data_IF_417885332342
#
_entry.id   IF_417885332342
#
_cell.length_a   1.000
_cell.length_b   1.000
_cell.length_c   1.000
_cell.angle_alpha   90.00
_cell.angle_beta   90.00
_cell.angle_gamma   90.00
#
_symmetry.space_group_name_H-M   'P 1'
#
loop_
_entity.id
_entity.type
_entity.pdbx_description
1 polymer ?
#
# COMPACT_ATOMS: atom_id res chain seq x y z
N UNK A 1 0.92 -3.44 27.15
CA UNK A 1 0.01 -2.84 25.96
C UNK A 1 -1.19 -3.46 25.95
N UNK A 2 -2.39 -2.76 25.54
CA UNK A 2 -3.44 -3.55 25.58
C UNK A 2 -3.93 -3.55 24.23
N UNK A 3 -4.85 -4.17 23.99
CA UNK A 3 -5.14 -5.24 22.24
C UNK A 3 -5.33 -3.81 21.45
N UNK A 4 -6.36 -2.52 22.00
CA UNK A 4 -6.72 -1.94 21.27
C UNK A 4 -5.44 -0.99 20.87
N UNK A 5 -4.30 -0.97 21.44
CA UNK A 5 -3.19 0.31 20.97
C UNK A 5 -2.53 -1.11 20.28
N UNK A 6 -2.15 -1.98 20.54
CA UNK A 6 -1.46 -2.78 19.94
C UNK A 6 -2.00 -3.05 18.10
N UNK A 7 -3.14 -3.09 18.11
CA UNK A 7 -4.09 -3.44 16.87
C UNK A 7 -3.87 -1.91 15.76
N UNK A 8 -3.92 -0.68 16.72
CA UNK A 8 -3.81 0.62 16.48
C UNK A 8 -1.81 0.48 15.68
N UNK A 9 -1.28 0.38 16.41
CA UNK A 9 0.28 -0.02 16.11
C UNK A 9 0.39 -0.83 14.57
N UNK A 10 -0.53 -1.99 15.09
CA UNK A 10 0.19 -2.76 13.25
C UNK A 10 -0.50 -2.61 12.17
N UNK A 11 -1.67 -1.76 12.43
CA UNK A 11 -2.46 -1.22 11.04
C UNK A 11 -1.67 -0.11 10.39
N UNK A 12 -1.06 0.81 11.30
CA UNK A 12 -0.45 1.77 10.68
C UNK A 12 0.99 1.73 10.26
N UNK A 13 1.39 0.46 10.18
CA UNK A 13 2.35 0.22 9.30
C UNK A 13 2.06 -0.56 8.29
N UNK A 14 2.66 0.37 7.05
CA UNK A 14 2.55 -0.05 5.57
C UNK A 14 3.15 -1.43 5.36
N UNK A 15 2.47 -2.07 4.57
CA UNK A 15 2.89 -3.57 4.08
C UNK A 15 2.36 -3.46 2.96
N UNK A 16 2.44 -2.79 1.82
CA UNK A 16 1.77 -3.35 0.69
C UNK A 16 2.62 -4.84 -0.06
N UNK A 17 1.46 -5.01 -0.83
CA UNK A 17 2.29 -6.71 -0.96
C UNK A 17 3.66 -6.51 -1.92
N UNK A 18 4.26 -7.68 -1.33
CA UNK A 18 6.00 -7.51 -1.67
C UNK A 18 6.42 -6.97 -0.50
N UNK A 19 6.27 -6.19 0.05
CA UNK A 19 6.85 -5.13 0.81
C UNK A 19 6.51 -5.13 2.31
N UNK A 20 6.48 -6.27 2.71
CA UNK A 20 5.72 -7.28 4.20
C UNK A 20 6.68 -6.28 5.43
N UNK A 21 8.12 -6.28 4.81
CA UNK A 21 9.27 -6.12 5.83
C UNK A 21 9.04 -5.66 6.98
N UNK A 22 8.52 -4.06 6.93
CA UNK A 22 8.51 -3.55 8.33
C UNK A 22 7.29 -4.49 9.32
N UNK A 23 6.04 -4.98 8.61
CA UNK A 23 5.15 -5.29 9.55
C UNK A 23 5.69 -7.14 10.26
N UNK A 24 6.45 -7.76 8.97
CA UNK A 24 7.26 -9.02 9.85
C UNK A 24 8.10 -8.56 10.93
N UNK A 25 8.94 -7.58 10.63
CA UNK A 25 9.75 -6.80 11.78
C UNK A 25 9.63 -6.66 13.31
N UNK A 26 8.21 -6.04 13.17
CA UNK A 26 7.61 -5.70 14.16
C UNK A 26 6.76 -7.18 14.78
N UNK A 27 6.36 -7.86 13.89
CA UNK A 27 5.77 -9.70 14.50
C UNK A 27 7.17 -10.23 15.05
N UNK A 28 8.29 -10.16 14.59
CA UNK A 28 9.32 -10.83 14.92
C UNK A 28 10.01 -10.00 16.49
N UNK A 29 9.93 -8.91 16.55
CA UNK A 29 10.38 -8.48 17.70
C UNK A 29 9.27 -8.72 18.72
N UNK A 30 8.16 -8.75 18.67
CA UNK A 30 7.02 -9.45 19.41
C UNK A 30 6.92 -11.04 20.10
N UNK A 31 7.27 -11.65 19.24
CA UNK A 31 7.58 -13.28 18.94
C UNK A 31 8.87 -14.11 20.05
N UNK A 32 9.77 -13.08 19.73
CA UNK A 32 10.93 -13.26 20.03
C UNK A 32 10.76 -13.60 21.47
N UNK A 33 11.57 -14.94 21.89
CA UNK A 33 11.14 -15.40 23.34
C UNK A 33 9.97 -16.21 23.62
N UNK A 34 9.12 -15.64 22.97
CA UNK A 34 8.00 -16.39 23.09
C UNK A 34 7.41 -17.58 22.28
N UNK A 35 8.16 -18.15 21.81
CA UNK A 35 8.12 -19.06 20.87
C UNK A 35 9.54 -20.04 20.55
N UNK A 36 9.09 -21.30 20.61
CA UNK A 36 10.41 -22.23 20.48
C UNK A 36 11.40 -21.82 19.50
N UNK A 37 10.71 -21.66 18.34
CA UNK A 37 11.36 -21.09 16.88
C UNK A 37 10.44 -19.85 16.30
N UNK A 38 11.41 -19.63 15.78
CA UNK A 38 11.06 -18.06 14.94
C UNK A 38 11.89 -18.15 13.59
N UNK A 39 11.12 -18.08 12.29
CA UNK A 39 12.17 -17.83 11.22
C UNK A 39 11.23 -17.47 10.14
N UNK A 40 12.06 -16.49 9.05
CA UNK A 40 11.44 -16.41 8.08
C UNK A 40 11.74 -17.38 6.61
N UNK A 41 10.60 -17.63 5.98
CA UNK A 41 11.15 -18.06 4.64
C UNK A 41 11.41 -17.58 3.38
N UNK A 42 12.26 -18.02 2.23
CA UNK A 42 12.65 -17.27 1.21
C UNK A 42 11.71 -16.30 0.37
N UNK A 43 10.56 -16.38 0.71
CA UNK A 43 9.88 -15.57 -0.01
C UNK A 43 8.79 -14.67 1.52
N UNK A 44 9.65 -14.21 2.23
CA UNK A 44 9.14 -13.18 3.30
C UNK A 44 7.67 -13.98 4.38
N UNK A 45 7.27 -14.82 4.51
CA UNK A 45 6.66 -15.72 5.33
C UNK A 45 7.59 -15.96 6.69
N UNK A 46 6.74 -15.19 7.66
CA UNK A 46 7.26 -15.20 9.32
C UNK A 46 6.65 -16.17 10.00
N UNK A 47 7.55 -17.50 10.48
CA UNK A 47 6.65 -18.50 10.98
C UNK A 47 6.92 -18.44 12.49
N UNK A 48 5.99 -18.36 13.49
CA UNK A 48 6.42 -18.79 15.02
C UNK A 48 6.02 -19.94 15.40
N UNK A 49 6.92 -21.32 15.42
CA UNK A 49 6.45 -22.59 16.45
C UNK A 49 6.53 -21.99 17.69
N UNK A 50 5.45 -22.39 18.26
CA UNK A 50 5.15 -22.13 20.25
C UNK A 50 5.77 -23.51 20.49
N UNK A 51 5.69 -24.60 20.34
CA UNK A 51 5.93 -25.76 21.03
C UNK A 51 4.83 -26.82 21.27
N UNK A 52 4.78 -27.44 21.98
CA UNK A 52 3.92 -28.79 22.70
C UNK A 52 3.91 -30.01 21.91
N UNK A 53 3.11 -30.73 22.81
CA UNK A 53 2.75 -32.34 22.63
C UNK A 53 1.06 -32.81 22.07
N UNK A 54 0.74 -32.28 20.89
CA UNK A 54 -0.77 -32.63 20.00
C UNK A 54 -0.59 -32.74 18.83
N UNK A 55 -1.38 -32.70 18.55
CA UNK A 55 -2.37 -32.47 16.87
C UNK A 55 -1.18 -30.84 16.16
N UNK A 56 -0.81 -30.77 15.13
CA UNK A 56 -0.73 -30.05 14.91
C UNK A 56 -1.90 -28.79 14.17
N UNK A 57 -1.99 -27.64 14.89
CA UNK A 57 -2.58 -26.53 14.47
C UNK A 57 -2.10 -25.29 13.53
N UNK A 58 -2.66 -24.96 12.92
CA UNK A 58 -1.83 -23.31 11.40
C UNK A 58 -3.03 -22.70 11.97
N UNK A 59 -2.43 -21.21 12.50
CA UNK A 59 -3.05 -20.29 12.50
C UNK A 59 -2.32 -19.56 11.55
N UNK A 60 -3.24 -18.72 10.38
CA UNK A 60 -2.46 -18.14 9.58
C UNK A 60 -3.51 -16.77 9.16
N UNK A 61 -2.73 -15.90 8.99
CA UNK A 61 -2.68 -14.15 9.03
C UNK A 61 -2.05 -13.58 7.42
N UNK A 62 -2.39 -13.32 6.23
CA UNK A 62 -1.42 -12.30 5.47
C UNK A 62 -1.43 -10.62 6.04
N UNK A 63 -0.13 -10.79 5.83
CA UNK A 63 0.64 -9.51 5.96
C UNK A 63 0.12 -7.87 5.18
N UNK A 64 0.37 -8.56 4.30
CA UNK A 64 0.07 -7.31 2.91
C UNK A 64 -1.43 -6.81 3.59
N UNK A 65 -1.14 -5.73 2.74
CA UNK A 65 -2.25 -4.96 2.32
C UNK A 65 -2.37 -4.27 1.12
N UNK A 66 -4.11 -3.98 0.50
CA UNK A 66 -4.33 -3.60 -0.78
C UNK A 66 -3.47 -2.46 -0.96
N UNK A 67 -3.17 -2.09 -2.31
CA UNK A 67 -2.28 -1.08 -2.76
C UNK A 67 -2.01 -0.67 -4.25
N UNK A 68 -2.12 0.61 -4.59
CA UNK A 68 -1.37 0.40 -5.87
C UNK A 68 0.19 1.02 -6.70
N UNK A 69 0.20 0.86 -7.25
CA UNK A 69 1.63 0.96 -7.96
C UNK A 69 1.85 2.52 -8.63
N UNK A 70 2.93 3.41 -9.04
CA UNK A 70 3.00 4.42 -9.70
C UNK A 70 3.42 3.78 -10.72
N UNK A 71 2.59 3.91 -11.77
CA UNK A 71 2.94 3.52 -13.05
C UNK A 71 3.87 4.24 -13.52
N UNK A 72 3.34 5.71 -13.70
CA UNK A 72 4.32 6.61 -14.53
C UNK A 72 3.95 7.56 -13.71
N UNK A 73 5.15 8.88 -14.13
CA UNK A 73 5.34 10.04 -13.47
C UNK A 73 5.14 11.06 -14.32
N UNK A 74 4.32 12.23 -14.91
CA UNK A 74 3.65 13.07 -15.53
C UNK A 74 4.73 14.68 -15.73
N UNK A 75 4.46 16.01 -16.36
CA UNK A 75 5.76 16.38 -16.22
C UNK A 75 5.49 17.21 -15.55
N UNK A 76 3.95 17.51 -14.76
CA UNK A 76 3.53 18.14 -13.57
C UNK A 76 4.28 17.45 -12.36
N UNK A 77 4.08 16.51 -12.48
CA UNK A 77 4.64 15.98 -10.58
C UNK A 77 3.88 14.69 -10.28
N UNK A 78 2.58 14.35 -11.62
CA UNK A 78 1.48 13.72 -10.31
C UNK A 78 1.81 12.46 -10.94
N UNK A 79 1.59 11.21 -9.88
CA UNK A 79 1.66 10.02 -10.00
C UNK A 79 0.88 9.29 -10.72
N UNK A 80 0.58 8.68 -11.44
CA UNK A 80 -0.39 7.97 -12.50
C UNK A 80 -0.21 6.34 -12.13
N UNK A 81 -1.69 5.73 -11.90
CA UNK A 81 -1.45 4.43 -10.76
C UNK A 81 -1.39 3.47 -11.74
N UNK A 82 -1.47 1.53 -11.23
CA UNK A 82 -1.79 0.74 -11.68
C UNK A 82 -2.37 -0.09 -10.44
N UNK A 83 -2.99 -0.94 -11.08
CA UNK A 83 -3.21 -2.10 -9.80
C UNK A 83 -1.84 -2.25 -8.99
N UNK A 84 -1.50 -2.61 -7.49
CA UNK A 84 -0.79 -3.42 -6.87
C UNK A 84 -1.03 -4.95 -6.47
N UNK A 85 -1.81 -5.26 -7.09
CA UNK A 85 -2.48 -6.91 -6.56
C UNK A 85 -3.49 -7.42 -8.03
N UNK A 86 -3.20 -8.64 -8.08
CA UNK A 86 -3.55 -9.86 -8.83
C UNK A 86 -4.93 -8.73 -9.43
N UNK A 87 -5.38 -9.09 -10.89
CA UNK A 87 -6.55 -8.64 -11.43
C UNK A 87 -7.87 -9.49 -10.89
N UNK A 88 -8.18 -9.51 -9.66
CA UNK A 88 -9.54 -10.22 -8.95
C UNK A 88 -9.93 -8.75 -8.51
N UNK A 89 -11.38 -8.15 -8.93
CA UNK A 89 -12.44 -7.85 -9.05
C UNK A 89 -12.95 -6.80 -8.64
N UNK A 90 -13.52 -5.89 -9.42
CA UNK A 90 -15.09 -4.88 -8.98
C UNK A 90 -14.77 -3.91 -8.06
N UNK A 91 -13.39 -3.45 -7.56
CA UNK A 91 -14.19 -2.31 -6.34
C UNK A 91 -13.85 -1.13 -7.32
N UNK A 92 -14.52 -0.51 -6.82
CA UNK A 92 -15.02 0.64 -7.84
C UNK A 92 -14.11 2.09 -7.37
N UNK A 93 -12.74 2.28 -8.50
CA UNK A 93 -11.24 2.81 -8.31
C UNK A 93 -12.22 4.17 -8.23
N UNK A 94 -13.62 4.74 -7.81
CA UNK A 94 -13.67 5.67 -7.32
C UNK A 94 -13.64 6.15 -5.49
N UNK A 95 -13.57 5.12 -5.16
CA UNK A 95 -13.06 4.71 -3.54
C UNK A 95 -11.86 5.83 -3.29
N UNK A 96 -10.98 5.43 -3.68
CA UNK A 96 -9.27 6.13 -3.14
C UNK A 96 -9.92 7.51 -3.70
N UNK A 97 -10.54 8.28 -4.68
CA UNK A 97 -10.88 9.60 -4.75
C UNK A 97 -10.98 10.67 -3.42
N UNK A 98 -10.08 11.66 -3.33
CA UNK A 98 -10.25 12.51 -2.21
C UNK A 98 -9.43 11.91 -0.66
N UNK A 99 -9.28 10.43 -1.01
CA UNK A 99 -8.88 9.86 0.31
C UNK A 99 -7.41 10.65 0.42
N UNK A 100 -6.40 10.38 1.53
CA UNK A 100 -5.04 10.17 1.86
C UNK A 100 -4.70 9.31 1.14
N UNK A 101 -3.00 9.88 0.23
CA UNK A 101 -2.32 8.85 0.17
C UNK A 101 -0.91 8.72 0.54
N UNK A 102 -0.33 7.51 0.67
CA UNK A 102 0.85 6.88 1.35
C UNK A 102 2.23 6.69 0.13
N UNK A 103 2.98 7.52 -0.20
CA UNK A 103 3.32 6.60 -1.54
C UNK A 103 4.98 6.03 -0.72
N UNK A 104 5.02 5.21 -0.92
CA UNK A 104 6.35 4.45 0.16
C UNK A 104 7.31 4.46 -1.51
N UNK A 105 8.35 5.99 -1.15
CA UNK A 105 9.20 6.08 -2.06
C UNK A 105 10.37 5.56 -1.51
N UNK A 106 11.58 6.09 -2.30
CA UNK A 106 13.07 6.22 -1.88
C UNK A 106 13.17 7.20 -1.31
N UNK A 107 13.49 6.54 -0.15
CA UNK A 107 14.17 7.23 1.21
C UNK A 107 12.91 7.64 2.40
N UNK A 108 11.90 7.07 2.28
CA UNK A 108 10.95 7.33 2.96
C UNK A 108 9.91 7.42 2.70
N UNK A 109 8.37 7.85 3.17
CA UNK A 109 7.10 7.82 2.79
C UNK A 109 6.99 9.38 2.50
N UNK A 110 6.07 9.56 1.78
CA UNK A 110 5.68 11.33 0.84
C UNK A 110 3.96 11.15 0.96
N UNK A 111 3.27 11.69 1.72
CA UNK A 111 2.00 12.04 1.77
C UNK A 111 1.50 12.58 0.55
N UNK A 112 0.26 12.20 0.18
CA UNK A 112 -0.49 12.83 -1.04
C UNK A 112 -1.42 12.75 -0.68
N UNK A 113 -2.42 12.99 -2.06
CA UNK A 113 -3.73 12.68 -2.03
C UNK A 113 -4.63 12.14 -3.63
N UNK A 114 -5.45 11.22 -3.25
CA UNK A 114 -5.50 9.95 -4.54
C UNK A 114 -6.60 11.21 -4.94
N UNK A 115 -6.57 11.84 -6.20
CA UNK A 115 -7.49 12.26 -7.05
C UNK A 115 -7.90 12.14 -8.47
N UNK A 116 -8.26 12.57 -8.72
CA UNK A 116 -9.73 12.47 -10.43
C UNK A 116 -9.63 13.52 -10.84
N UNK A 117 -9.86 13.85 -12.44
CA UNK A 117 -10.25 14.84 -12.31
C UNK A 117 -12.19 15.34 -12.41
N UNK A 118 -11.93 16.81 -11.85
CA UNK A 118 -13.49 16.91 -11.59
C UNK A 118 -14.60 16.67 -12.79
N UNK A 119 -15.99 16.41 -12.12
CA UNK A 119 -16.98 16.61 -13.30
C UNK A 119 -17.03 17.98 -14.02
N UNK A 120 -16.76 19.36 -13.51
CA UNK A 120 -16.72 20.28 -14.14
C UNK A 120 -16.27 20.84 -15.12
N UNK A 121 -14.59 20.13 -15.36
CA UNK A 121 -13.97 20.41 -16.05
C UNK A 121 -13.69 19.12 -17.34
N UNK A 122 -14.60 18.16 -17.22
CA UNK A 122 -14.60 17.07 -18.07
C UNK A 122 -15.66 17.72 -18.89
N UNK A 123 -15.27 16.99 -20.78
CA UNK A 123 -15.57 16.84 -22.03
C UNK A 123 -17.29 16.88 -21.71
N UNK A 124 -18.20 16.56 -23.05
CA UNK A 124 -19.10 15.73 -22.70
C UNK A 124 -19.33 14.82 -23.23
N UNK A 125 -18.13 13.65 -23.95
CA UNK A 125 -17.45 12.54 -24.23
C UNK A 125 -17.12 12.34 -22.76
N UNK A 126 -16.24 13.00 -21.95
CA UNK A 126 -16.07 12.13 -20.78
C UNK A 126 -17.06 11.80 -19.89
N UNK A 127 -17.88 13.02 -19.61
CA UNK A 127 -18.93 12.41 -18.62
C UNK A 127 -19.94 11.37 -19.05
N UNK A 128 -19.48 10.90 -20.54
CA UNK A 128 -20.52 9.19 -20.65
C UNK A 128 -19.51 8.31 -20.34
N UNK A 129 -18.33 8.78 -19.73
CA UNK A 129 -17.51 7.76 -19.29
C UNK A 129 -17.56 7.74 -17.85
N UNK A 130 -18.97 7.75 -17.11
CA UNK A 130 -19.17 7.32 -16.07
C UNK A 130 -18.77 6.75 -14.61
N UNK A 131 -17.71 6.03 -15.00
CA UNK A 131 -17.28 4.67 -14.36
C UNK A 131 -15.60 5.96 -14.24
N UNK A 132 -15.13 6.30 -12.81
CA UNK A 132 -13.58 6.41 -12.78
C UNK A 132 -13.34 5.39 -13.09
N UNK A 133 -12.07 5.00 -13.80
CA UNK A 133 -11.08 3.81 -14.05
C UNK A 133 -9.47 4.27 -13.24
N UNK A 134 -8.65 3.53 -13.87
CA UNK A 134 -6.63 3.48 -13.40
C UNK A 134 -6.55 4.30 -14.53
N UNK A 135 -7.20 4.84 -15.47
CA UNK A 135 -6.89 5.83 -16.45
C UNK A 135 -6.77 7.52 -15.77
N UNK A 136 -7.97 7.33 -14.45
CA UNK A 136 -8.75 8.87 -14.35
C UNK A 136 -7.96 8.95 -13.02
N UNK A 137 -7.46 8.13 -12.36
CA UNK A 137 -6.60 7.52 -10.72
C UNK A 137 -5.58 7.83 -11.22
N UNK A 138 -4.93 9.37 -10.22
CA UNK A 138 -3.65 9.88 -10.03
C UNK A 138 -3.31 9.91 -8.24
N UNK A 139 -2.42 10.45 -7.92
CA UNK A 139 -1.74 10.63 -6.59
C UNK A 139 -1.14 12.34 -6.71
N UNK A 140 -1.50 13.47 -6.17
CA UNK A 140 -0.96 14.49 -6.18
C UNK A 140 0.09 14.67 -4.57
N UNK A 141 1.16 15.06 -5.01
CA UNK A 141 2.26 15.01 -3.99
C UNK A 141 2.89 16.04 -3.33
N UNK A 142 1.96 17.44 -4.35
CA UNK A 142 2.19 18.51 -4.00
C UNK A 142 3.54 18.93 -5.28
N UNK A 143 3.88 18.24 -5.76
CA UNK A 143 5.00 18.36 -6.80
C UNK A 143 4.23 19.43 -7.53
N UNK A 144 5.49 20.37 -8.35
CA UNK A 144 4.98 20.70 -9.71
C UNK A 144 5.48 20.76 -11.17
N UNK A 145 6.86 19.53 -10.95
CA UNK A 145 7.44 18.83 -11.63
C UNK A 145 7.72 17.40 -11.69
N UNK A 146 7.92 16.79 -12.39
CA UNK A 146 8.49 15.39 -12.65
C UNK A 146 9.80 15.21 -11.41
N UNK A 147 10.57 16.44 -11.78
CA UNK A 147 11.93 16.25 -11.57
C UNK A 147 11.86 16.42 -10.12
N UNK A 148 11.17 17.40 -9.04
CA UNK A 148 10.78 17.46 -7.98
C UNK A 148 9.86 16.53 -6.99
N UNK A 149 9.14 15.40 -8.34
CA UNK A 149 8.56 14.00 -7.50
C UNK A 149 9.62 13.27 -7.37
N UNK A 150 10.78 13.10 -8.13
CA UNK A 150 11.82 12.40 -8.06
C UNK A 150 12.46 12.65 -7.51
N UNK A 151 12.90 13.73 -7.09
CA UNK A 151 13.19 14.51 -6.04
C UNK A 151 13.02 13.88 -4.32
N UNK A 152 11.90 14.20 -4.15
CA UNK A 152 11.16 13.72 -3.19
C UNK A 152 10.97 12.11 -2.88
N UNK A 153 11.60 11.16 -3.65
CA UNK A 153 11.26 10.28 -3.90
C UNK A 153 10.84 9.09 -4.74
N UNK A 154 9.65 9.71 -5.32
CA UNK A 154 8.78 9.31 -6.14
C UNK A 154 9.51 8.15 -7.15
N UNK A 155 9.08 7.25 -7.58
CA UNK A 155 9.71 6.46 -8.60
C UNK A 155 8.36 6.03 -9.29
N UNK A 156 8.90 5.53 -10.68
CA UNK A 156 8.04 3.82 -11.11
C UNK A 156 7.86 2.79 -10.39
N UNK A 157 6.90 1.94 -10.08
CA UNK A 157 7.00 0.97 -8.87
C UNK A 157 7.26 1.16 -7.30
N UNK A 158 6.59 2.65 -7.08
CA UNK A 158 6.76 3.01 -5.23
C UNK A 158 5.36 1.76 -5.33
N UNK A 159 5.17 1.63 -4.27
CA UNK A 159 3.85 1.17 -4.39
C UNK A 159 3.43 2.46 -3.33
N UNK A 160 1.63 2.74 -3.05
CA UNK A 160 0.82 3.32 -2.72
C UNK A 160 -0.31 3.01 -2.00
N UNK A 161 -0.30 3.59 -0.37
CA UNK A 161 -1.38 2.90 0.28
C UNK A 161 -2.21 4.53 1.01
N UNK A 162 -3.14 3.93 1.85
CA UNK A 162 -3.86 5.09 2.20
C UNK A 162 -3.51 5.51 3.99
#
# INVERSE_FOLDING_TARGET
MDIETMLVELMAIPGPTGRETAVMDWLRERWAGKCERVWETKVGNLLAHVGGSGPALLIQGHADELSFVVRSIDERGFLWLSNGQAPSTNVTHRFPVGQPALVIGRGGRIEGLFAAASGHILTARQREHERVDLDDLFVDIGASSREEALALGAHVGASVVW
#
